data_IF_097237595654
#
_entry.id   IF_097237595654
#
_cell.length_a   1.000
_cell.length_b   1.000
_cell.length_c   1.000
_cell.angle_alpha   90.00
_cell.angle_beta   90.00
_cell.angle_gamma   90.00
#
_symmetry.space_group_name_H-M   'P 1'
#
loop_
_entity.id
_entity.type
_entity.pdbx_description
1 polymer ?
#
# COMPACT_ATOMS: atom_id res chain seq x y z
N UNK A 1 27.00 -4.66 -5.30
CA UNK A 1 26.43 -3.01 -5.10
C UNK A 1 25.88 -3.12 -3.96
N UNK A 2 26.53 -2.82 -3.03
CA UNK A 2 25.50 -2.54 -1.42
C UNK A 2 25.29 -1.18 -2.10
N UNK A 3 24.16 -0.64 -1.81
CA UNK A 3 23.46 0.62 -1.92
C UNK A 3 22.53 0.93 -0.30
N UNK A 4 23.06 1.07 0.61
CA UNK A 4 23.08 1.51 1.98
C UNK A 4 22.75 2.88 2.26
N UNK A 5 21.38 2.92 1.38
CA UNK A 5 20.63 4.45 1.81
C UNK A 5 19.28 4.77 2.13
N UNK A 6 19.30 4.39 4.25
CA UNK A 6 18.38 4.59 4.68
C UNK A 6 17.90 5.41 4.52
N UNK A 7 16.88 6.04 3.50
CA UNK A 7 15.47 6.88 3.42
C UNK A 7 14.50 6.35 4.34
N UNK A 8 14.38 5.92 5.83
CA UNK A 8 13.67 5.40 6.67
C UNK A 8 11.67 5.44 6.39
N UNK A 9 11.89 5.22 5.22
CA UNK A 9 10.14 5.70 4.65
C UNK A 9 10.07 5.05 3.11
N UNK A 10 11.06 5.05 2.40
CA UNK A 10 10.72 4.57 1.15
C UNK A 10 10.79 3.08 1.28
N UNK A 11 10.19 2.32 0.95
CA UNK A 11 10.52 0.84 0.65
C UNK A 11 10.54 0.91 -1.34
N UNK A 12 11.89 0.49 -1.29
CA UNK A 12 12.50 0.59 -2.23
C UNK A 12 12.03 -0.81 -3.60
N UNK A 13 11.29 -1.44 -2.75
CA UNK A 13 10.53 -2.45 -3.65
C UNK A 13 9.15 -2.74 -3.22
N UNK A 14 7.92 -2.30 -3.77
CA UNK A 14 6.42 -3.30 -3.01
C UNK A 14 6.71 -4.13 -2.17
N UNK A 15 6.51 -4.03 -1.07
CA UNK A 15 6.18 -5.63 -0.59
C UNK A 15 4.25 -6.00 -0.70
N UNK A 16 4.19 -6.97 -1.23
CA UNK A 16 3.49 -8.05 -1.53
C UNK A 16 2.80 -8.27 -0.41
N UNK A 17 3.77 -9.06 0.12
CA UNK A 17 3.12 -9.58 2.08
C UNK A 17 2.75 -8.09 2.96
N UNK A 18 3.08 -7.32 2.61
CA UNK A 18 2.56 -6.07 3.65
C UNK A 18 1.22 -5.68 3.37
N UNK A 19 1.17 -5.53 1.79
CA UNK A 19 -0.06 -5.38 1.52
C UNK A 19 -1.32 -6.02 1.46
N UNK A 20 -1.14 -7.47 0.86
CA UNK A 20 -1.94 -8.40 1.50
C UNK A 20 -2.25 -8.96 2.99
N UNK A 21 -1.24 -8.00 3.99
CA UNK A 21 -1.35 -8.54 5.54
C UNK A 21 -2.18 -7.40 6.04
N UNK A 22 -2.52 -5.81 5.19
CA UNK A 22 -3.13 -4.79 5.60
C UNK A 22 -4.82 -4.91 4.98
N UNK A 23 -4.37 -4.75 3.17
CA UNK A 23 -5.63 -4.83 2.55
C UNK A 23 -6.78 -5.53 2.27
N UNK A 24 -7.83 -5.57 2.66
CA UNK A 24 -9.13 -6.39 2.60
C UNK A 24 -9.47 -6.44 1.70
N UNK A 25 -9.59 -5.24 0.86
CA UNK A 25 -10.46 -4.97 -0.01
C UNK A 25 -10.36 -3.61 -0.82
N UNK A 26 -9.94 -3.94 -2.27
CA UNK A 26 -9.54 -2.30 -2.91
C UNK A 26 -11.50 -2.10 -3.62
N UNK A 27 -11.70 -0.77 -3.45
CA UNK A 27 -12.74 -0.09 -4.25
C UNK A 27 -12.97 0.81 -5.07
N UNK A 28 -13.11 0.18 -6.69
CA UNK A 28 -13.03 1.09 -7.38
C UNK A 28 -14.10 1.96 -7.33
N UNK A 29 -14.06 2.93 -7.53
CA UNK A 29 -14.74 4.09 -7.47
C UNK A 29 -15.30 4.98 -9.21
N UNK A 30 -14.27 5.00 -9.34
CA UNK A 30 -13.51 5.64 -11.19
C UNK A 30 -12.17 4.72 -11.72
N UNK A 31 -12.00 5.12 -12.92
CA UNK A 31 -11.33 4.49 -13.42
C UNK A 31 -9.83 5.05 -12.96
N UNK A 32 -9.80 6.30 -12.40
CA UNK A 32 -8.90 6.98 -11.49
C UNK A 32 -9.05 6.81 -10.27
N UNK A 33 -10.05 6.58 -9.20
CA UNK A 33 -10.06 6.72 -8.25
C UNK A 33 -10.78 5.81 -7.43
N UNK A 34 -9.69 4.93 -6.53
CA UNK A 34 -9.90 3.74 -6.03
C UNK A 34 -9.20 3.63 -4.72
N UNK A 35 -10.53 3.07 -3.67
CA UNK A 35 -10.05 3.39 -2.02
C UNK A 35 -9.33 2.18 -1.38
N UNK A 36 -8.60 1.65 -0.72
CA UNK A 36 -8.53 0.69 -0.20
C UNK A 36 -9.32 0.87 1.14
N UNK A 37 -9.35 -0.13 1.81
CA UNK A 37 -10.38 -0.98 3.23
C UNK A 37 -9.18 -1.78 3.29
N UNK A 38 -8.41 -1.40 4.70
CA UNK A 38 -7.66 -1.98 5.51
C UNK A 38 -8.71 -2.98 6.34
N UNK A 39 -8.24 -3.83 6.89
CA UNK A 39 -8.81 -5.40 7.79
C UNK A 39 -9.20 -4.65 8.89
N UNK A 40 -8.62 -3.68 9.64
CA UNK A 40 -9.09 -2.18 10.78
C UNK A 40 -10.09 -1.56 10.20
N UNK A 41 -10.91 -1.79 9.48
CA UNK A 41 -11.79 -1.03 8.61
C UNK A 41 -11.95 0.72 8.25
N UNK A 42 -10.59 0.79 8.19
CA UNK A 42 -9.69 2.46 7.70
C UNK A 42 -9.90 2.37 6.42
N UNK A 43 -9.92 3.26 5.68
CA UNK A 43 -9.63 3.51 3.89
C UNK A 43 -8.80 4.32 4.34
N UNK A 44 -8.04 4.25 3.03
CA UNK A 44 -6.66 5.05 2.39
C UNK A 44 -7.48 5.12 0.65
N UNK A 45 -7.44 6.63 0.74
CA UNK A 45 -7.36 6.93 -0.92
C UNK A 45 -5.97 7.19 -1.54
N UNK A 46 -5.84 6.91 -2.42
CA UNK A 46 -4.84 6.68 -3.38
C UNK A 46 -4.86 7.73 -3.79
#
# INVERSE_FOLDING_TARGET
MKVTNEQEGSLSEFDDNIFNALVEKIKILQPTYFVFVLKNGLRVDA
#
